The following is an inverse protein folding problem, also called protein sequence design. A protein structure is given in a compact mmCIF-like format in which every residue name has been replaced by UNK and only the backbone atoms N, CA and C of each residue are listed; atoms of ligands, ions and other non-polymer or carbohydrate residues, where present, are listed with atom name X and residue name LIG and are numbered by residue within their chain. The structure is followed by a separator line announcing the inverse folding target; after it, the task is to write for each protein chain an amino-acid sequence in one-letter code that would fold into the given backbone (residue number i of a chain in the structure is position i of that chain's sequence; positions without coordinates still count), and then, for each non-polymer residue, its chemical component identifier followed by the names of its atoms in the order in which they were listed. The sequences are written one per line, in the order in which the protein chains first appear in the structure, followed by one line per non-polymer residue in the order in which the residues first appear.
data_IF_431489766404
#
_entry.id   IF_431489766404
#
_cell.length_a   1.000
_cell.length_b   1.000
_cell.length_c   1.000
_cell.angle_alpha   90.00
_cell.angle_beta   90.00
_cell.angle_gamma   90.00
#
_symmetry.space_group_name_H-M   'P 1'
#
loop_
_entity.id
_entity.type
_entity.pdbx_description
1 polymer ?
#
# COMPACT_ATOMS: atom_id res chain seq x y z
N UNK A 1 -30.09 10.07 30.29
CA UNK A 1 -28.20 10.41 30.54
C UNK A 1 -28.06 8.83 29.89
N UNK A 2 -26.95 8.91 29.12
CA UNK A 2 -26.21 7.71 29.15
C UNK A 2 -25.64 7.48 30.33
N UNK A 3 -25.48 6.44 30.74
CA UNK A 3 -24.19 5.72 31.89
C UNK A 3 -23.19 5.91 31.24
N UNK A 4 -21.80 6.85 31.80
CA UNK A 4 -20.69 6.44 31.36
C UNK A 4 -20.29 4.73 31.35
N UNK A 5 -19.46 4.44 30.61
CA UNK A 5 -18.72 2.85 30.56
C UNK A 5 -17.98 2.53 31.82
N UNK A 6 -18.25 1.80 32.09
CA UNK A 6 -17.35 1.26 33.54
C UNK A 6 -16.54 -0.17 32.99
N UNK A 7 -15.30 -0.16 33.55
CA UNK A 7 -14.57 -0.91 32.93
C UNK A 7 -14.58 -2.78 33.86
N UNK A 8 -15.48 -2.32 34.93
CA UNK A 8 -15.48 -3.15 36.02
C UNK A 8 -16.58 -4.25 35.42
N UNK A 9 -17.37 -3.83 34.89
CA UNK A 9 -18.96 -4.25 34.25
C UNK A 9 -18.74 -4.91 32.87
N UNK A 10 -17.39 -4.91 32.17
CA UNK A 10 -17.04 -5.57 30.94
C UNK A 10 -17.56 -6.70 30.38
N UNK A 11 -17.38 -7.97 31.46
CA UNK A 11 -17.57 -9.10 31.34
C UNK A 11 -19.79 -9.35 31.27
N UNK A 12 -20.39 -8.44 31.76
CA UNK A 12 -21.50 -8.23 32.57
C UNK A 12 -22.83 -7.81 31.31
N UNK A 13 -21.91 -6.81 30.48
CA UNK A 13 -22.77 -5.72 29.32
C UNK A 13 -22.76 -6.76 28.19
N UNK A 14 -24.37 -6.74 27.82
CA UNK A 14 -24.54 -7.32 26.31
C UNK A 14 -23.53 -7.08 25.33
N UNK A 15 -23.68 -7.64 23.99
CA UNK A 15 -22.93 -6.97 23.03
C UNK A 15 -22.89 -5.50 22.05
N UNK A 16 -24.47 -5.67 22.21
CA UNK A 16 -25.05 -4.38 21.95
C UNK A 16 -25.16 -3.31 22.77
N UNK A 17 -25.22 -3.71 23.78
CA UNK A 17 -24.87 -2.19 24.89
C UNK A 17 -23.27 -1.90 24.79
N UNK A 18 -22.47 -2.93 24.72
CA UNK A 18 -20.98 -2.63 24.08
C UNK A 18 -21.02 -1.79 23.22
N UNK A 19 -21.49 -2.65 22.39
CA UNK A 19 -21.46 -1.74 20.43
C UNK A 19 -21.94 -0.46 20.62
N UNK A 20 -22.91 0.22 21.33
CA UNK A 20 -23.45 0.93 21.71
C UNK A 20 -22.39 2.53 22.52
N UNK A 21 -21.62 1.87 23.21
CA UNK A 21 -21.05 2.68 24.35
C UNK A 21 -19.53 2.71 23.31
N UNK A 22 -19.23 1.81 22.22
CA UNK A 22 -17.88 2.07 21.36
C UNK A 22 -18.15 3.09 20.36
N UNK A 23 -19.00 2.80 19.88
CA UNK A 23 -19.78 4.28 18.63
C UNK A 23 -19.91 4.91 19.17
N UNK A 24 -20.40 5.43 20.92
CA UNK A 24 -20.43 6.66 21.11
C UNK A 24 -19.20 7.29 21.79
N UNK A 25 -17.91 6.62 21.68
CA UNK A 25 -16.83 6.69 22.12
C UNK A 25 -15.94 7.76 21.31
N UNK A 26 -15.05 8.61 21.54
CA UNK A 26 -14.46 9.77 20.56
C UNK A 26 -13.36 8.52 20.21
N UNK A 27 -13.06 8.98 18.41
CA UNK A 27 -12.60 7.99 17.83
C UNK A 27 -10.87 8.54 18.13
N UNK A 28 -9.46 7.59 18.07
CA UNK A 28 -8.41 8.08 17.73
C UNK A 28 -8.40 8.85 16.53
N UNK A 29 -7.62 10.30 16.51
CA UNK A 29 -7.39 11.14 16.06
C UNK A 29 -6.65 10.63 14.91
N UNK A 30 -6.17 9.46 15.01
CA UNK A 30 -4.83 8.46 13.89
C UNK A 30 -5.84 7.84 12.93
N UNK A 31 -7.25 7.71 13.26
CA UNK A 31 -8.12 6.42 12.99
C UNK A 31 -9.59 6.57 13.13
N UNK A 32 -10.24 6.33 11.97
CA UNK A 32 -11.66 6.37 12.62
C UNK A 32 -12.36 5.18 13.41
N UNK A 33 -11.15 4.31 13.01
CA UNK A 33 -11.71 2.90 13.28
C UNK A 33 -11.59 2.55 14.93
N UNK A 34 -10.64 3.11 15.41
CA UNK A 34 -10.18 3.00 17.00
C UNK A 34 -10.88 4.10 17.99
N UNK A 35 -11.72 3.45 18.75
CA UNK A 35 -12.30 3.96 19.73
C UNK A 35 -11.74 4.38 20.93
N UNK A 36 -11.76 5.39 22.19
CA UNK A 36 -11.55 5.40 23.33
C UNK A 36 -12.35 5.29 24.12
N UNK A 37 -12.52 3.53 24.51
CA UNK A 37 -13.64 3.13 25.60
C UNK A 37 -13.45 3.61 26.95
N UNK A 38 -12.38 3.53 27.43
CA UNK A 38 -12.45 4.50 28.62
C UNK A 38 -10.63 4.71 28.83
N UNK A 39 -9.73 4.83 29.98
CA UNK A 39 -8.37 5.46 29.92
C UNK A 39 -7.36 4.68 30.38
N UNK A 40 -7.93 3.37 30.00
CA UNK A 40 -7.41 1.74 29.79
C UNK A 40 -7.72 1.14 28.93
N UNK A 41 -8.83 1.47 28.14
CA UNK A 41 -9.16 0.18 26.89
C UNK A 41 -9.61 1.05 25.94
N UNK A 42 -9.24 0.49 24.76
CA UNK A 42 -9.56 0.81 23.26
C UNK A 42 -10.52 0.17 23.06
N UNK A 43 -11.54 0.12 21.68
CA UNK A 43 -11.87 -0.73 20.99
C UNK A 43 -11.84 -0.37 19.26
N UNK A 44 -11.12 -1.61 18.72
CA UNK A 44 -10.46 -1.60 17.32
C UNK A 44 -12.20 -2.06 16.69
N UNK A 45 -12.89 -1.27 15.32
CA UNK A 45 -13.28 -1.72 14.38
C UNK A 45 -12.77 -2.88 13.37
N UNK A 46 -13.50 -3.71 13.16
CA UNK A 46 -13.24 -4.68 11.79
C UNK A 46 -14.44 -5.36 11.03
N UNK A 47 -14.25 -5.98 9.35
CA UNK A 47 -15.01 -6.22 9.47
C UNK A 47 -15.45 -7.69 9.42
N UNK A 48 -16.44 -8.40 9.92
CA UNK A 48 -16.83 -9.42 10.91
C UNK A 48 -15.24 -10.68 10.40
N UNK A 49 -15.04 -10.57 9.02
CA UNK A 49 -14.69 -12.16 8.57
C UNK A 49 -12.99 -11.59 8.74
N UNK A 50 -12.77 -10.50 9.18
CA UNK A 50 -11.37 -10.04 9.94
C UNK A 50 -10.82 -10.49 10.97
N UNK A 51 -11.63 -9.98 11.81
CA UNK A 51 -11.74 -9.87 13.22
C UNK A 51 -10.75 -11.27 13.77
N UNK A 52 -10.92 -12.66 13.14
CA UNK A 52 -10.56 -13.71 14.01
C UNK A 52 -9.12 -14.09 13.55
N UNK A 53 -8.68 -13.59 12.57
CA UNK A 53 -7.19 -13.71 12.37
C UNK A 53 -6.95 -12.71 13.48
N UNK A 54 -7.12 -11.22 13.26
CA UNK A 54 -5.86 -10.43 13.96
C UNK A 54 -6.64 -10.70 15.48
N UNK A 55 -7.62 -11.42 15.77
CA UNK A 55 -7.69 -12.09 17.75
C UNK A 55 -6.55 -12.82 17.59
N UNK A 56 -6.69 -13.94 16.54
CA UNK A 56 -5.39 -14.80 17.33
C UNK A 56 -4.50 -14.66 16.74
N UNK A 57 -3.97 -14.16 16.28
CA UNK A 57 -2.53 -13.25 16.30
C UNK A 57 -2.04 -12.71 17.21
N UNK A 58 -3.09 -11.45 18.06
CA UNK A 58 -2.98 -11.10 19.00
C UNK A 58 -2.69 -11.84 20.46
N UNK A 59 -3.65 -13.11 20.10
CA UNK A 59 -3.56 -13.69 21.25
C UNK A 59 -2.21 -15.00 21.36
N UNK A 60 -2.09 -15.37 20.06
CA UNK A 60 -1.00 -16.05 20.34
C UNK A 60 0.96 -15.20 20.51
N UNK A 61 0.47 -14.09 19.83
CA UNK A 61 1.58 -12.69 20.68
C UNK A 61 1.86 -12.46 21.85
N UNK A 62 0.71 -12.63 22.17
CA UNK A 62 0.61 -12.41 24.27
C UNK A 62 1.50 -13.71 24.74
N UNK A 63 0.79 -15.06 24.27
CA UNK A 63 1.31 -16.07 24.81
C UNK A 63 2.70 -16.07 24.34
N UNK A 64 3.14 -15.98 23.44
CA UNK A 64 4.68 -15.94 23.15
C UNK A 64 5.40 -14.56 24.43
N UNK A 65 5.01 -14.20 24.54
CA UNK A 65 5.27 -12.85 25.52
C UNK A 65 5.80 -11.44 24.84
N UNK A 66 5.17 -11.79 23.61
CA UNK A 66 5.64 -10.78 23.48
C UNK A 66 4.47 -9.19 23.62
N UNK A 67 5.55 -8.09 23.98
CA UNK A 67 4.83 -6.94 24.22
C UNK A 67 3.79 -6.31 23.39
N UNK A 68 2.47 -6.12 23.75
CA UNK A 68 1.52 -5.12 22.78
C UNK A 68 0.48 -5.60 23.57
N UNK A 69 -1.22 -4.76 23.33
CA UNK A 69 -2.52 -4.74 23.47
C UNK A 69 -2.94 -6.42 23.79
N UNK A 70 -3.80 -6.49 24.97
CA UNK A 70 -4.38 -7.90 25.18
C UNK A 70 -5.51 -7.49 24.90
N UNK A 71 -6.07 -8.71 23.96
CA UNK A 71 -7.61 -8.47 23.48
C UNK A 71 -8.34 -9.01 24.75
N UNK A 72 -9.22 -8.18 25.57
CA UNK A 72 -10.14 -8.42 26.59
C UNK A 72 -11.70 -9.01 26.04
N UNK A 73 -12.01 -8.76 24.92
CA UNK A 73 -13.47 -9.32 24.88
C UNK A 73 -13.33 -8.70 22.92
N UNK A 74 -13.84 -9.97 22.58
CA UNK A 74 -14.73 -9.29 20.88
C UNK A 74 -15.90 -9.19 20.98
N UNK A 75 -16.34 -8.64 20.18
CA UNK A 75 -18.16 -8.43 19.62
C UNK A 75 -18.15 -8.75 18.43
N UNK A 76 -18.88 -9.53 17.61
CA UNK A 76 -19.67 -9.47 16.21
C UNK A 76 -20.94 -9.48 16.30
N UNK A 77 -21.47 -8.31 15.37
CA UNK A 77 -23.00 -7.96 14.89
C UNK A 77 -22.25 -8.33 13.31
N UNK A 78 -23.80 -8.23 12.25
CA UNK A 78 -23.90 -8.87 11.43
C UNK A 78 -23.25 -7.51 10.14
N UNK A 79 -22.98 -6.59 10.78
CA UNK A 79 -22.09 -5.78 10.04
C UNK A 79 -20.81 -5.18 10.24
N UNK A 80 -20.51 -5.46 11.62
CA UNK A 80 -19.52 -4.83 11.93
C UNK A 80 -19.12 -5.71 13.57
N UNK A 81 -17.42 -6.28 13.51
CA UNK A 81 -16.87 -6.81 14.48
C UNK A 81 -15.61 -5.67 15.50
N UNK A 82 -16.09 -6.10 16.85
CA UNK A 82 -15.06 -4.97 17.68
C UNK A 82 -14.12 -5.77 18.50
N UNK A 83 -12.64 -5.78 18.64
CA UNK A 83 -12.14 -6.29 19.48
C UNK A 83 -11.93 -5.16 20.81
N UNK A 84 -12.55 -5.10 22.10
CA UNK A 84 -11.81 -4.47 23.21
C UNK A 84 -10.48 -4.83 23.50
N UNK A 85 -9.63 -3.83 23.58
CA UNK A 85 -8.38 -4.33 24.46
C UNK A 85 -7.71 -3.58 25.00
N UNK A 86 -6.45 -3.90 25.57
CA UNK A 86 -5.74 -2.55 26.55
C UNK A 86 -5.47 -1.59 25.72
N UNK A 87 -5.42 -0.09 26.78
CA UNK A 87 -4.61 0.45 26.02
C UNK A 87 -3.35 0.39 26.43
N UNK A 88 -2.03 0.48 25.46
CA UNK A 88 -0.58 0.64 26.10
C UNK A 88 0.02 2.19 25.70
N UNK A 89 0.67 2.70 27.36
CA UNK A 89 0.98 4.01 27.04
C UNK A 89 2.22 3.48 26.40
N UNK A 90 2.41 5.15 25.90
CA UNK A 90 4.04 5.24 25.06
C UNK A 90 3.86 6.36 23.83
N UNK A 91 4.67 6.26 22.66
CA UNK A 91 4.81 6.80 21.54
C UNK A 91 5.44 6.15 20.58
N UNK A 92 4.46 6.07 19.62
CA UNK A 92 5.09 5.68 18.26
C UNK A 92 6.26 6.09 17.95
N UNK A 93 7.31 4.76 16.82
CA UNK A 93 8.14 5.17 16.52
C UNK A 93 8.25 6.49 15.36
N UNK A 94 6.90 6.38 14.66
CA UNK A 94 7.00 7.33 13.63
C UNK A 94 6.93 8.98 14.21
N UNK A 95 6.38 9.31 15.89
CA UNK A 95 6.21 10.30 16.37
C UNK A 95 7.67 10.86 16.93
N UNK A 96 8.63 9.95 17.37
CA UNK A 96 9.48 10.32 18.50
C UNK A 96 10.84 10.16 17.52
N UNK A 97 10.77 9.39 15.95
CA UNK A 97 12.40 9.01 15.81
C UNK A 97 13.48 9.78 15.80
N UNK A 98 12.96 11.11 15.02
CA UNK A 98 13.97 12.48 14.91
C UNK A 98 14.48 12.70 16.43
N UNK A 99 14.07 12.46 17.65
CA UNK A 99 14.20 12.35 18.62
C UNK A 99 14.91 11.43 19.63
N UNK A 100 15.21 10.15 18.72
CA UNK A 100 16.06 9.22 19.37
C UNK A 100 17.48 9.93 18.97
N UNK A 101 18.39 8.75 19.58
CA UNK A 101 19.96 9.04 19.37
C UNK A 101 20.15 7.53 18.96
N UNK A 102 21.45 7.30 18.87
CA UNK A 102 21.99 6.15 18.31
C UNK A 102 22.27 5.12 18.87
N UNK A 103 22.20 5.12 20.19
CA UNK A 103 21.94 4.12 21.83
C UNK A 103 20.76 3.65 21.47
N UNK A 104 20.13 4.76 21.71
CA UNK A 104 18.38 4.21 21.56
C UNK A 104 17.56 3.49 20.18
N UNK A 105 18.28 3.57 19.46
CA UNK A 105 17.84 3.27 17.76
C UNK A 105 18.86 1.99 18.55
N UNK A 106 19.71 1.54 18.84
CA UNK A 106 20.18 0.16 18.82
C UNK A 106 19.98 -0.63 20.24
N UNK A 107 19.31 -0.07 20.92
CA UNK A 107 18.85 -1.09 21.68
C UNK A 107 17.29 -1.29 21.41
N UNK A 108 16.47 -0.22 20.72
CA UNK A 108 15.26 -0.72 20.60
C UNK A 108 15.21 -1.77 19.13
N UNK A 109 16.02 -1.94 18.12
CA UNK A 109 16.30 -2.53 17.00
C UNK A 109 16.97 -3.98 17.47
N UNK A 110 17.41 -4.24 18.70
CA UNK A 110 17.91 -5.23 20.01
C UNK A 110 16.83 -5.82 20.58
N UNK A 111 15.58 -4.82 20.77
CA UNK A 111 14.37 -5.54 21.52
C UNK A 111 13.62 -5.76 19.89
N UNK A 112 13.82 -5.66 18.97
CA UNK A 112 12.71 -5.92 17.87
C UNK A 112 13.46 -7.12 17.80
N UNK A 113 14.46 -7.59 17.65
CA UNK A 113 15.31 -8.91 16.84
C UNK A 113 14.63 -9.57 17.53
N UNK A 114 14.61 -9.39 19.05
CA UNK A 114 14.44 -10.35 20.27
C UNK A 114 12.60 -10.95 19.66
N UNK A 115 12.03 -9.98 19.81
CA UNK A 115 10.83 -10.57 19.67
C UNK A 115 10.24 -11.03 17.92
N UNK A 116 11.14 -10.86 17.05
CA UNK A 116 11.10 -11.25 15.75
C UNK A 116 11.97 -12.88 15.75
N UNK A 117 12.99 -12.84 16.75
CA UNK A 117 13.36 -14.40 16.75
C UNK A 117 12.42 -15.09 17.54
N UNK A 118 11.55 -14.66 18.25
CA UNK A 118 10.48 -15.31 19.02
C UNK A 118 9.43 -15.54 17.95
N UNK A 119 8.95 -14.94 16.97
CA UNK A 119 7.61 -15.22 15.87
C UNK A 119 8.72 -16.29 15.31
N UNK A 120 9.65 -16.04 14.78
CA UNK A 120 10.35 -16.99 13.69
C UNK A 120 10.82 -18.06 14.74
N UNK A 121 10.44 -18.69 15.47
CA UNK A 121 10.49 -19.67 16.19
C UNK A 121 9.32 -20.25 16.09
N UNK A 122 8.20 -20.01 15.70
CA UNK A 122 6.85 -20.87 14.88
C UNK A 122 6.81 -20.59 13.59
N UNK A 123 6.28 -21.93 12.93
CA UNK A 123 6.48 -22.01 11.62
C UNK A 123 5.55 -23.03 11.02
N UNK A 124 4.81 -22.98 10.30
CA UNK A 124 3.99 -23.27 9.19
C UNK A 124 4.35 -24.10 8.07
N UNK A 125 3.69 -25.32 7.65
CA UNK A 125 4.03 -25.92 6.27
C UNK A 125 3.58 -25.07 5.37
N UNK A 126 2.46 -23.81 5.54
CA UNK A 126 1.60 -23.31 4.73
C UNK A 126 1.38 -21.88 5.21
N UNK A 127 1.37 -21.02 4.19
CA UNK A 127 1.38 -19.53 3.92
C UNK A 127 -0.44 -19.04 4.78
N UNK A 128 -0.56 -17.84 5.49
CA UNK A 128 -1.59 -17.21 5.69
C UNK A 128 -1.86 -16.86 7.26
N UNK A 129 -2.64 -16.46 7.30
CA UNK A 129 -2.98 -16.07 9.18
C UNK A 129 -3.65 -17.45 9.88
N UNK A 130 -3.38 -17.15 10.40
CA UNK A 130 -3.27 -18.24 11.90
C UNK A 130 -5.05 -18.75 12.23
N UNK A 131 -5.87 -18.04 11.58
CA UNK A 131 -7.42 -19.13 12.05
C UNK A 131 -7.34 -19.40 11.10
N UNK A 132 -7.66 -18.62 9.58
CA UNK A 132 -8.80 -19.36 8.75
C UNK A 132 -7.52 -19.64 7.30
N UNK A 133 -6.45 -18.98 7.72
CA UNK A 133 -4.83 -19.84 6.36
C UNK A 133 -5.32 -19.00 5.08
N UNK A 134 -5.91 -17.44 4.93
CA UNK A 134 -6.09 -16.93 4.12
C UNK A 134 -4.84 -15.88 4.06
N UNK A 135 -4.07 -15.41 3.18
CA UNK A 135 -3.04 -14.61 2.78
C UNK A 135 -3.83 -13.38 2.90
N UNK A 136 -3.29 -13.03 3.68
CA UNK A 136 -3.46 -11.06 4.15
C UNK A 136 -2.69 -10.24 3.65
N UNK A 137 -1.61 -11.18 2.65
CA UNK A 137 -0.06 -10.14 2.89
C UNK A 137 -0.53 -9.46 1.23
N UNK A 138 -0.20 -8.11 1.68
CA UNK A 138 -0.03 -6.83 0.41
C UNK A 138 0.92 -7.45 -0.24
N UNK A 139 1.53 -8.22 0.03
CA UNK A 139 3.08 -8.66 -1.34
C UNK A 139 2.43 -9.94 -2.08
N UNK A 140 1.60 -10.35 -1.71
CA UNK A 140 0.70 -11.80 -2.00
C UNK A 140 -0.68 -11.78 -2.48
N UNK A 141 -1.26 -10.60 -2.36
CA UNK A 141 -2.70 -9.98 -2.87
C UNK A 141 -2.38 -9.93 -4.64
N UNK A 142 -3.70 -10.84 -5.10
CA UNK A 142 -3.76 -10.94 -6.45
C UNK A 142 -5.39 -11.24 -6.49
N UNK A 143 -6.13 -10.44 -7.64
CA UNK A 143 -7.62 -10.60 -7.99
C UNK A 143 -8.05 -12.17 -7.92
N UNK A 144 -6.98 -13.19 -8.25
CA UNK A 144 -7.64 -14.38 -7.67
C UNK A 144 -7.51 -15.13 -6.20
N UNK A 145 -6.48 -14.20 -5.50
CA UNK A 145 -6.17 -14.71 -4.55
C UNK A 145 -5.39 -15.45 -4.54
N UNK A 146 -4.28 -15.70 -3.07
CA UNK A 146 -3.71 -17.28 -3.09
C UNK A 146 -5.05 -18.32 -2.40
N UNK A 147 -5.17 -19.51 -2.65
CA UNK A 147 -5.95 -20.24 -1.85
C UNK A 147 -5.10 -20.32 -0.43
N UNK A 148 -6.33 -20.20 0.60
CA UNK A 148 -6.02 -20.43 2.06
C UNK A 148 -4.73 -21.40 2.47
N UNK A 149 -3.79 -21.78 3.04
CA UNK A 149 -3.28 -22.47 3.59
C UNK A 149 -2.17 -22.99 2.21
N UNK A 150 -1.85 -22.33 0.97
CA UNK A 150 -1.20 -22.30 0.33
C UNK A 150 0.08 -22.90 0.19
N UNK A 151 0.86 -23.81 0.24
CA UNK A 151 2.24 -24.50 0.58
C UNK A 151 3.20 -23.87 -0.15
N UNK A 152 4.46 -24.32 -0.19
CA UNK A 152 5.93 -23.98 -0.80
C UNK A 152 5.42 -23.83 -2.05
N UNK A 153 4.96 -25.38 -2.92
CA UNK A 153 4.54 -24.98 -4.45
C UNK A 153 3.93 -23.70 -5.28
N UNK A 154 2.83 -23.84 -4.30
CA UNK A 154 1.53 -22.96 -4.49
C UNK A 154 2.83 -21.59 -5.22
N UNK A 155 3.31 -20.61 -3.49
CA UNK A 155 3.86 -19.45 -3.15
C UNK A 155 5.19 -19.64 -4.34
N UNK A 156 5.81 -20.71 -4.66
CA UNK A 156 7.08 -20.86 -5.54
C UNK A 156 6.32 -20.34 -6.96
N UNK A 157 5.01 -21.27 -7.56
CA UNK A 157 4.35 -20.96 -8.71
C UNK A 157 4.05 -19.53 -8.61
N UNK A 158 3.36 -18.63 -7.43
CA UNK A 158 3.25 -17.49 -7.32
C UNK A 158 4.31 -16.63 -8.07
N UNK A 159 4.98 -16.51 -7.31
CA UNK A 159 6.10 -15.63 -7.03
C UNK A 159 6.87 -16.12 -8.66
N UNK A 160 7.09 -17.19 -9.31
CA UNK A 160 7.88 -17.14 -10.51
C UNK A 160 6.79 -16.97 -11.69
N UNK A 161 5.25 -16.71 -11.58
CA UNK A 161 4.35 -16.11 -12.37
C UNK A 161 4.52 -14.85 -12.43
N UNK A 162 4.52 -14.21 -11.37
CA UNK A 162 4.99 -12.98 -11.11
C UNK A 162 5.49 -12.08 -11.81
N UNK A 163 7.11 -12.55 -11.31
CA UNK A 163 8.36 -12.35 -11.73
C UNK A 163 8.69 -12.91 -12.84
N UNK A 164 7.96 -13.42 -14.01
CA UNK A 164 7.82 -13.72 -15.15
C UNK A 164 6.39 -13.16 -16.06
N UNK A 165 5.64 -12.42 -15.18
CA UNK A 165 4.10 -11.78 -16.02
C UNK A 165 4.74 -10.73 -17.10
N UNK A 166 4.62 -11.29 -18.26
CA UNK A 166 4.44 -10.15 -19.07
C UNK A 166 3.33 -9.02 -19.79
N UNK A 167 2.04 -10.07 -19.45
CA UNK A 167 0.65 -9.89 -20.11
C UNK A 167 0.06 -11.28 -20.21
N UNK A 168 -1.44 -10.90 -19.87
CA UNK A 168 -2.69 -11.57 -19.97
C UNK A 168 -2.69 -12.82 -20.73
N UNK A 169 -2.71 -11.91 -22.16
CA UNK A 169 -3.02 -12.62 -23.55
C UNK A 169 -1.57 -13.81 -23.45
N UNK A 170 -0.61 -13.87 -23.09
CA UNK A 170 0.71 -14.81 -22.91
C UNK A 170 0.22 -15.53 -21.88
N UNK A 171 0.06 -15.21 -20.80
CA UNK A 171 -0.09 -15.87 -20.16
C UNK A 171 -1.49 -17.02 -19.98
N UNK A 172 -2.62 -16.63 -20.34
CA UNK A 172 -3.77 -17.27 -20.59
C UNK A 172 -3.13 -18.25 -21.97
N UNK A 173 -2.51 -18.05 -22.87
CA UNK A 173 -2.09 -18.71 -23.87
C UNK A 173 -1.11 -19.37 -23.57
N UNK A 174 -0.27 -19.30 -22.33
CA UNK A 174 1.06 -20.43 -21.58
C UNK A 174 0.46 -21.58 -21.19
N UNK A 175 -0.92 -20.66 -20.25
CA UNK A 175 -1.93 -21.79 -19.78
C UNK A 175 -2.53 -23.03 -20.51
N UNK A 176 -3.65 -22.39 -21.49
CA UNK A 176 -3.93 -23.03 -22.26
C UNK A 176 -2.52 -24.26 -23.23
N UNK A 177 -1.96 -23.92 -23.49
CA UNK A 177 -1.03 -24.96 -23.57
C UNK A 177 -0.07 -25.85 -22.96
N UNK A 178 -0.58 -25.84 -21.76
CA UNK A 178 -0.22 -26.50 -19.87
C UNK A 178 1.28 -26.04 -19.73
N UNK A 179 1.84 -24.76 -20.15
CA UNK A 179 3.08 -24.54 -19.89
C UNK A 179 3.11 -24.00 -18.65
N UNK A 180 3.97 -24.95 -17.46
CA UNK A 180 4.34 -24.22 -16.34
C UNK A 180 5.66 -22.76 -16.71
N UNK A 181 5.84 -22.32 -15.37
CA UNK A 181 7.16 -21.21 -16.01
C UNK A 181 8.24 -22.30 -15.56
N UNK A 182 8.99 -22.88 -16.32
CA UNK A 182 9.96 -23.86 -15.65
C UNK A 182 11.28 -22.92 -16.15
N UNK A 183 11.34 -21.91 -15.42
CA UNK A 183 12.24 -21.70 -14.01
C UNK A 183 12.98 -21.13 -13.36
N UNK A 184 13.32 -21.91 -12.61
CA UNK A 184 13.79 -21.98 -11.26
C UNK A 184 15.76 -21.04 -11.31
N UNK A 185 15.84 -20.93 -12.72
CA UNK A 185 17.36 -19.85 -12.82
C UNK A 185 16.93 -18.31 -13.07
N UNK A 186 17.45 -18.31 -11.32
CA UNK A 186 17.09 -16.79 -11.26
C UNK A 186 15.97 -15.83 -10.01
N UNK A 187 15.47 -16.95 -9.09
CA UNK A 187 14.86 -16.99 -8.20
C UNK A 187 15.79 -16.80 -6.88
N UNK A 188 16.16 -16.11 -5.83
CA UNK A 188 16.83 -16.21 -4.47
C UNK A 188 16.01 -16.60 -3.79
N UNK A 189 14.74 -16.92 -3.85
CA UNK A 189 13.48 -17.56 -3.11
C UNK A 189 13.69 -18.58 -2.80
N UNK A 190 14.50 -19.84 -2.06
CA UNK A 190 14.30 -20.86 -1.22
C UNK A 190 13.07 -20.65 -0.37
N UNK A 191 12.04 -21.31 -0.48
CA UNK A 191 11.40 -21.27 0.14
C UNK A 191 10.90 -22.43 0.87
N UNK A 192 12.07 -22.71 1.95
CA UNK A 192 11.91 -24.11 2.83
C UNK A 192 10.74 -24.20 3.75
N UNK A 193 10.62 -23.06 5.02
CA UNK A 193 9.79 -22.65 5.77
C UNK A 193 8.95 -21.12 5.90
N UNK A 194 7.73 -21.23 6.32
CA UNK A 194 7.01 -19.78 6.76
C UNK A 194 7.25 -19.75 8.40
N UNK A 195 7.29 -19.11 8.54
CA UNK A 195 7.95 -18.24 9.93
C UNK A 195 6.10 -17.36 10.37
N UNK A 196 5.77 -17.24 11.52
CA UNK A 196 4.99 -16.50 12.08
C UNK A 196 5.51 -14.37 12.10
N UNK A 197 5.10 -14.23 11.03
CA UNK A 197 5.66 -13.04 10.61
C UNK A 197 4.58 -11.89 11.53
N UNK A 198 4.52 -10.21 11.63
CA UNK A 198 3.59 -9.27 11.91
C UNK A 198 3.46 -8.56 10.50
N UNK A 199 4.13 -8.58 9.65
CA UNK A 199 3.88 -8.03 8.30
C UNK A 199 3.65 -6.67 8.23
N UNK A 200 3.73 -6.22 9.55
CA UNK A 200 3.70 -4.42 9.42
C UNK A 200 4.21 -3.72 10.75
N UNK A 201 5.63 -3.92 10.77
CA UNK A 201 6.45 -3.51 11.64
C UNK A 201 6.77 -1.95 11.30
N UNK A 202 5.59 -1.74 10.66
CA UNK A 202 5.94 0.46 10.41
C UNK A 202 6.55 0.88 11.63
N UNK A 203 6.88 2.05 11.75
CA UNK A 203 7.02 3.34 12.77
C UNK A 203 6.06 3.34 13.19
N UNK A 204 4.60 3.35 12.86
CA UNK A 204 3.11 3.72 13.70
C UNK A 204 3.16 2.77 14.55
N UNK A 205 3.29 1.35 14.23
CA UNK A 205 2.92 0.19 14.72
C UNK A 205 4.19 -0.28 16.14
N UNK A 206 5.21 0.22 16.24
CA UNK A 206 6.22 0.42 17.34
C UNK A 206 6.36 1.28 18.17
N UNK A 207 5.76 0.85 19.37
CA UNK A 207 5.15 1.81 20.54
C UNK A 207 6.35 1.53 21.56
N UNK A 208 6.56 2.96 22.22
CA UNK A 208 7.61 3.09 23.16
C UNK A 208 7.45 3.10 24.48
N UNK A 209 7.48 2.78 25.78
CA UNK A 209 6.66 3.31 26.82
C UNK A 209 7.92 3.95 27.24
N UNK A 210 7.31 5.19 28.60
CA UNK A 210 8.47 6.20 28.93
C UNK A 210 9.52 5.72 29.93
N UNK A 211 9.91 3.92 30.14
CA UNK A 211 11.03 2.81 30.54
C UNK A 211 11.72 2.98 29.23
N UNK A 212 11.31 3.01 27.76
CA UNK A 212 12.29 2.49 26.69
C UNK A 212 11.92 1.39 26.52
N UNK A 213 10.72 0.46 26.84
CA UNK A 213 10.54 -0.64 26.18
C UNK A 213 9.56 -0.71 25.13
N UNK A 214 10.18 -1.89 24.44
CA UNK A 214 8.97 -1.84 22.96
C UNK A 214 7.91 -2.41 22.97
N UNK A 215 6.68 -2.30 22.71
CA UNK A 215 5.81 -2.66 22.15
C UNK A 215 5.30 -2.64 20.77
N UNK A 216 4.53 -4.08 20.09
CA UNK A 216 4.10 -4.23 19.05
C UNK A 216 2.61 -3.55 19.08
N UNK A 217 1.91 -3.29 17.89
CA UNK A 217 0.98 -2.72 18.10
C UNK A 217 0.05 -3.36 16.59
N UNK A 218 -1.25 -3.66 16.41
CA UNK A 218 -1.54 -3.98 15.27
C UNK A 218 -0.81 -5.52 14.57
N UNK A 219 -1.39 -6.34 14.45
CA UNK A 219 -1.47 -7.81 13.89
C UNK A 219 -2.13 -8.37 13.29
N UNK A 220 -3.29 -7.30 12.70
CA UNK A 220 -4.41 -7.55 11.42
C UNK A 220 -3.88 -8.25 9.74
N UNK A 221 -2.58 -7.87 9.79
CA UNK A 221 -2.02 -8.67 8.91
C UNK A 221 -0.80 -9.80 9.33
N UNK A 222 -1.07 -10.17 10.59
CA UNK A 222 0.02 -11.10 10.96
C UNK A 222 -0.37 -12.44 10.14
N UNK A 223 1.04 -13.20 10.10
CA UNK A 223 0.90 -14.51 9.33
C UNK A 223 1.52 -15.51 9.38
N UNK A 224 1.68 -16.47 8.71
CA UNK A 224 3.04 -17.41 8.52
C UNK A 224 3.54 -16.68 6.32
N UNK A 225 4.58 -16.34 6.40
CA UNK A 225 5.08 -16.02 5.48
C UNK A 225 6.61 -16.35 5.58
N UNK A 226 7.33 -16.11 4.05
CA UNK A 226 8.87 -16.30 3.99
C UNK A 226 9.22 -15.09 5.31
N UNK A 227 10.58 -14.98 5.35
CA UNK A 227 11.35 -14.35 6.16
C UNK A 227 11.76 -12.73 5.97
N UNK A 228 11.86 -13.26 4.83
CA UNK A 228 12.18 -11.81 3.30
C UNK A 228 11.07 -10.86 3.37
N UNK A 229 9.57 -11.45 3.64
CA UNK A 229 8.78 -10.33 3.48
C UNK A 229 8.23 -9.80 4.65
N UNK A 230 9.07 -9.86 6.13
CA UNK A 230 9.14 -8.62 7.47
C UNK A 230 10.11 -8.16 6.81
N UNK A 231 11.40 -8.03 6.32
CA UNK A 231 11.95 -6.74 5.84
C UNK A 231 11.70 -6.03 5.05
N UNK A 232 10.56 -6.81 3.55
CA UNK A 232 10.18 -6.01 3.26
C UNK A 232 9.07 -5.15 3.31
N UNK A 233 7.84 -5.43 4.19
CA UNK A 233 6.91 -5.09 5.38
C UNK A 233 7.34 -3.49 5.50
N UNK A 234 8.81 -3.25 6.36
CA UNK A 234 9.25 -2.94 7.12
C UNK A 234 9.71 -1.01 6.86
N UNK A 235 9.47 -1.75 5.32
CA UNK A 235 9.38 -0.21 3.86
C UNK A 235 8.62 0.04 3.72
N UNK A 236 7.00 -0.59 4.23
CA UNK A 236 5.43 -0.49 3.40
C UNK A 236 4.86 1.07 4.20
N UNK A 237 5.37 1.89 4.20
CA UNK A 237 5.04 3.76 4.53
C UNK A 237 5.58 4.55 4.19
N UNK A 238 5.22 5.37 4.27
CA UNK A 238 5.61 6.84 3.11
C UNK A 238 6.33 7.11 4.40
N UNK A 239 7.90 7.30 3.97
CA UNK A 239 8.96 7.69 5.11
C UNK A 239 8.54 9.32 4.87
N UNK A 240 8.38 9.34 6.19
CA UNK A 240 8.12 10.92 6.03
C UNK A 240 9.10 12.00 5.64
N UNK A 241 9.23 13.11 4.55
CA UNK A 241 10.17 13.90 4.04
C UNK A 241 10.75 14.89 5.17
N UNK A 242 10.01 15.41 6.33
CA UNK A 242 10.84 15.81 7.12
C UNK A 242 12.23 14.75 8.06
N UNK A 243 12.08 13.50 7.20
CA UNK A 243 13.40 12.65 8.08
C UNK A 243 15.01 13.00 7.31
N UNK A 244 15.43 14.08 7.95
CA UNK A 244 16.92 14.28 7.33
C UNK A 244 17.61 12.63 6.97
N UNK A 245 18.79 12.73 6.06
CA UNK A 245 19.66 11.52 6.03
C UNK A 245 20.00 10.99 7.34
N UNK A 246 20.22 11.09 8.35
CA UNK A 246 20.89 10.38 9.97
C UNK A 246 19.66 9.71 10.38
N UNK A 247 18.80 10.30 10.06
CA UNK A 247 16.65 9.67 10.38
C UNK A 247 16.74 8.66 9.51
N UNK A 248 17.05 8.53 8.24
CA UNK A 248 16.82 7.78 7.26
C UNK A 248 17.73 6.40 7.43
N UNK A 249 18.71 6.89 7.44
CA UNK A 249 20.39 6.17 8.02
C UNK A 249 20.13 5.13 9.42
N UNK A 250 19.44 5.58 10.36
CA UNK A 250 19.14 5.13 11.72
C UNK A 250 18.22 3.76 11.41
N UNK A 251 16.99 4.30 10.24
CA UNK A 251 16.07 3.53 9.81
C UNK A 251 16.38 2.37 9.10
N UNK A 252 17.77 2.12 8.19
CA UNK A 252 18.07 1.09 7.82
C UNK A 252 18.85 0.33 8.73
N UNK A 253 19.78 0.67 9.54
CA UNK A 253 20.38 -0.05 10.47
C UNK A 253 19.28 -0.55 11.49
N UNK A 254 18.31 0.02 11.98
CA UNK A 254 17.07 -0.53 13.04
C UNK A 254 16.86 -1.66 12.50
N UNK A 255 16.17 -1.58 11.05
CA UNK A 255 15.71 -3.06 10.20
C UNK A 255 16.59 -3.99 10.27
N UNK A 256 17.97 -3.58 9.67
CA UNK A 256 18.98 -4.76 9.66
C UNK A 256 19.40 -5.74 10.78
N UNK A 257 19.16 -4.38 12.15
CA UNK A 257 19.51 -5.14 13.52
C UNK A 257 18.37 -5.87 13.80
N UNK A 258 17.17 -5.38 13.62
CA UNK A 258 15.94 -5.85 13.88
C UNK A 258 15.45 -7.72 13.20
N UNK A 259 15.27 -7.51 11.73
CA UNK A 259 15.08 -8.62 10.90
C UNK A 259 15.63 -8.85 10.08
N UNK A 260 16.97 -8.31 10.08
CA UNK A 260 18.13 -8.72 9.32
C UNK A 260 18.40 -7.88 7.70
N UNK A 261 18.72 -8.71 6.82
CA UNK A 261 19.08 -7.82 5.32
C UNK A 261 19.00 -8.61 4.29
N UNK A 262 17.26 -8.78 4.06
CA UNK A 262 17.26 -9.38 2.67
C UNK A 262 16.41 -8.84 1.76
N UNK A 263 17.71 -7.49 0.71
CA UNK A 263 17.31 -6.63 0.01
C UNK A 263 16.78 -7.06 -1.44
N UNK A 264 17.72 -8.19 -1.61
CA UNK A 264 17.46 -9.22 -3.20
C UNK A 264 15.87 -9.54 -3.40
N UNK A 265 15.67 -10.18 -2.45
CA UNK A 265 13.96 -10.40 -1.90
C UNK A 265 12.86 -9.36 -2.25
N UNK A 266 12.92 -8.44 -1.17
CA UNK A 266 12.53 -7.29 -1.29
C UNK A 266 12.47 -6.60 -2.55
N UNK A 267 13.25 -6.66 -3.10
CA UNK A 267 13.53 -6.09 -4.77
C UNK A 267 12.99 -6.91 -5.71
N UNK A 268 12.78 -8.11 -5.32
CA UNK A 268 11.62 -8.94 -6.13
C UNK A 268 9.91 -8.75 -5.99
N UNK A 269 10.00 -8.77 -4.67
CA UNK A 269 8.54 -8.07 -4.11
C UNK A 269 8.02 -7.23 -4.66
N UNK A 270 8.88 -5.79 -4.88
CA UNK A 270 8.32 -4.45 -5.29
C UNK A 270 8.90 -4.43 -6.89
N UNK A 271 9.37 -5.38 -7.28
CA UNK A 271 9.10 -5.22 -8.58
C UNK A 271 7.98 -6.28 -9.24
N UNK A 272 7.47 -7.32 -8.46
CA UNK A 272 6.12 -8.18 -8.69
C UNK A 272 4.89 -6.91 -8.82
N UNK A 273 5.24 -5.78 -7.40
CA UNK A 273 4.16 -4.36 -7.22
C UNK A 273 4.47 -3.66 -8.54
N UNK A 274 3.44 -3.57 -9.35
CA UNK A 274 3.71 -2.09 -10.56
C UNK A 274 3.40 -1.16 -9.98
N UNK A 275 3.97 -0.01 -10.83
CA UNK A 275 3.87 1.07 -10.00
C UNK A 275 3.05 2.05 -11.54
N UNK A 276 2.50 3.01 -11.52
CA UNK A 276 1.80 3.42 -12.13
C UNK A 276 2.87 4.99 -12.24
N UNK A 277 3.40 5.84 -13.26
CA UNK A 277 4.12 6.83 -13.38
C UNK A 277 3.05 7.53 -13.82
N UNK A 278 2.96 9.10 -13.52
CA UNK A 278 2.32 10.29 -14.03
C UNK A 278 3.92 10.81 -15.04
N UNK A 279 3.87 11.56 -16.22
CA UNK A 279 5.06 12.48 -16.50
C UNK A 279 4.49 13.50 -17.62
N UNK A 280 4.62 14.63 -17.19
CA UNK A 280 4.54 16.46 -17.60
C UNK A 280 6.02 16.14 -18.43
N UNK A 281 5.71 15.93 -20.18
CA UNK A 281 6.72 15.85 -20.74
C UNK A 281 6.97 17.25 -21.25
N UNK A 282 8.49 17.34 -20.99
CA UNK A 282 9.70 18.85 -21.15
C UNK A 282 9.12 19.11 -22.20
N UNK A 283 8.67 21.00 -22.44
CA UNK A 283 8.64 21.59 -23.34
C UNK A 283 10.51 22.63 -23.98
N UNK A 284 11.08 21.91 -24.11
CA UNK A 284 12.51 22.37 -24.69
C UNK A 284 12.48 23.83 -25.48
N UNK A 285 11.80 24.84 -25.66
CA UNK A 285 11.59 25.98 -25.82
C UNK A 285 10.58 27.21 -24.69
N UNK A 286 10.09 26.00 -23.94
CA UNK A 286 8.81 26.84 -23.17
C UNK A 286 8.22 27.53 -24.13
N UNK A 287 7.41 27.40 -25.26
CA UNK A 287 6.98 28.10 -26.67
C UNK A 287 5.55 27.97 -25.83
N UNK A 288 4.80 28.56 -26.36
CA UNK A 288 3.15 28.83 -25.98
C UNK A 288 2.82 27.89 -27.57
N UNK A 289 1.47 27.68 -27.73
CA UNK A 289 1.03 27.31 -28.94
C UNK A 289 0.73 28.22 -29.57
N UNK A 290 0.53 27.43 -31.04
CA UNK A 290 0.46 28.53 -32.80
C UNK A 290 -1.07 29.15 -32.30
N UNK A 291 -1.61 29.09 -31.66
CA UNK A 291 -2.77 29.66 -31.04
C UNK A 291 -2.64 30.88 -30.53
N UNK A 292 -1.30 31.41 -29.99
CA UNK A 292 -0.84 32.22 -28.77
C UNK A 292 -1.13 31.84 -27.27
N UNK A 293 -1.59 30.46 -27.09
CA UNK A 293 -1.50 30.42 -25.54
C UNK A 293 -0.50 30.16 -25.34
N UNK A 294 -0.31 30.33 -23.90
CA UNK A 294 0.84 30.36 -22.86
C UNK A 294 1.05 28.94 -22.89
N UNK A 295 2.44 28.87 -22.37
CA UNK A 295 3.01 27.21 -22.71
C UNK A 295 2.68 26.55 -21.65
N UNK A 296 2.26 24.61 -21.80
CA UNK A 296 2.04 23.87 -21.07
C UNK A 296 3.36 22.84 -21.10
N UNK A 297 3.08 21.66 -19.88
CA UNK A 297 3.37 20.56 -20.45
C UNK A 297 1.95 19.12 -20.97
N UNK A 298 2.17 18.63 -21.41
CA UNK A 298 2.05 17.21 -22.09
C UNK A 298 1.94 16.42 -21.12
N UNK A 299 0.59 15.90 -20.47
CA UNK A 299 0.84 14.64 -19.85
C UNK A 299 0.27 13.31 -20.37
N UNK A 300 1.04 12.19 -19.78
CA UNK A 300 1.08 11.06 -20.31
C UNK A 300 1.35 9.73 -18.78
N UNK A 301 0.28 9.10 -18.44
CA UNK A 301 0.77 7.76 -17.71
C UNK A 301 1.58 6.40 -18.53
N UNK A 302 2.16 5.39 -17.41
CA UNK A 302 3.02 4.94 -17.57
C UNK A 302 2.77 4.00 -16.70
N UNK A 303 1.83 2.44 -17.55
CA UNK A 303 2.15 1.39 -16.07
C UNK A 303 2.86 0.66 -16.29
N UNK A 304 4.50 0.36 -15.59
CA UNK A 304 5.27 -0.28 -15.40
C UNK A 304 4.94 -1.26 -15.22
N UNK A 305 5.48 -2.21 -16.23
CA UNK A 305 5.45 -3.56 -16.02
C UNK A 305 6.67 -4.52 -15.05
N UNK A 306 6.43 -5.92 -14.76
CA UNK A 306 7.59 -6.49 -13.65
C UNK A 306 8.51 -6.63 -14.33
N UNK A 307 8.50 -7.13 -15.84
CA UNK A 307 9.36 -7.57 -16.67
C UNK A 307 10.58 -6.48 -17.39
N UNK A 308 10.51 -5.25 -16.64
CA UNK A 308 10.72 -4.04 -17.27
C UNK A 308 9.89 -3.60 -18.79
N UNK A 309 10.30 -1.81 -18.86
CA UNK A 309 9.47 -1.14 -20.14
C UNK A 309 7.93 -1.04 -19.31
N UNK A 310 6.67 -0.46 -20.10
CA UNK A 310 5.74 -0.04 -19.56
C UNK A 310 4.48 -0.08 -20.91
N UNK A 311 2.98 0.19 -20.33
CA UNK A 311 2.06 0.75 -20.87
C UNK A 311 1.61 2.17 -20.72
N UNK A 312 1.98 2.93 -22.24
CA UNK A 312 1.92 4.07 -21.73
C UNK A 312 0.13 3.95 -22.32
N UNK A 313 -0.24 5.31 -21.53
CA UNK A 313 -1.93 5.79 -21.73
C UNK A 313 -1.14 7.23 -22.01
N UNK A 314 -1.61 7.78 -23.51
CA UNK A 314 -1.37 9.14 -23.60
C UNK A 314 -2.92 9.46 -24.16
N UNK A 315 -3.79 10.53 -23.25
CA UNK A 315 -4.68 10.67 -24.21
C UNK A 315 -4.63 12.37 -24.80
N UNK A 316 -5.08 11.92 -26.18
CA UNK A 316 -4.68 13.29 -27.40
C UNK A 316 -6.18 13.75 -27.80
N UNK A 317 -6.05 14.95 -28.29
CA UNK A 317 -6.95 15.38 -29.22
C UNK A 317 -6.78 15.55 -30.55
N UNK A 318 -7.78 15.73 -31.59
CA UNK A 318 -7.30 15.85 -33.01
C UNK A 318 -8.06 14.86 -33.49
N UNK A 319 -9.10 14.49 -33.00
CA UNK A 319 -10.58 13.19 -34.00
C UNK A 319 -11.59 14.03 -34.04
N UNK A 320 -12.23 13.59 -34.63
CA UNK A 320 -13.78 14.05 -34.96
C UNK A 320 -14.02 15.15 -36.14
N UNK A 321 -15.53 16.09 -36.08
CA UNK A 321 -15.19 17.05 -37.26
C UNK A 321 -15.24 18.17 -36.23
N UNK A 322 -14.73 17.99 -34.86
CA UNK A 322 -14.85 19.44 -34.13
C UNK A 322 -13.13 19.48 -33.88
N UNK A 323 -12.24 18.13 -33.95
CA UNK A 323 -11.02 18.33 -33.58
C UNK A 323 -10.38 17.96 -31.97
N UNK A 324 -12.24 18.26 -31.16
CA UNK A 324 -11.88 18.17 -29.98
C UNK A 324 -12.57 16.77 -29.01
N UNK A 325 -12.80 15.75 -29.80
CA UNK A 325 -12.87 14.28 -29.34
C UNK A 325 -11.50 13.87 -29.13
N UNK A 326 -11.29 13.47 -27.73
CA UNK A 326 -10.09 12.75 -27.39
C UNK A 326 -9.97 11.60 -27.77
N UNK A 327 -8.50 10.90 -28.02
CA UNK A 327 -8.17 9.46 -28.41
C UNK A 327 -7.35 8.69 -27.28
N UNK A 328 -7.60 7.72 -26.30
CA UNK A 328 -6.29 7.10 -25.71
C UNK A 328 -6.19 6.38 -26.52
N UNK A 329 -4.57 6.82 -26.73
CA UNK A 329 -3.17 5.88 -27.48
C UNK A 329 -3.15 5.19 -26.32
N UNK A 330 -2.81 3.60 -26.46
CA UNK A 330 -2.27 3.18 -25.34
C UNK A 330 -1.29 2.04 -26.71
N UNK A 331 -0.39 2.50 -25.95
CA UNK A 331 1.50 1.63 -26.57
C UNK A 331 2.00 1.28 -25.64
N UNK A 332 2.54 -0.38 -25.93
CA UNK A 332 3.65 -0.56 -25.21
C UNK A 332 5.10 0.43 -25.55
N UNK A 333 6.01 0.57 -24.57
CA UNK A 333 7.34 0.97 -24.11
C UNK A 333 8.41 0.02 -23.98
N UNK A 334 9.34 -0.27 -24.22
CA UNK A 334 10.97 -0.94 -23.80
C UNK A 334 11.69 0.36 -22.17
N UNK A 335 10.31 1.19 -21.99
CA UNK A 335 11.24 2.07 -21.09
C UNK A 335 9.91 1.92 -20.09
N UNK A 336 10.35 2.03 -18.26
CA UNK A 336 9.56 2.06 -17.24
C UNK A 336 8.81 3.40 -17.03
N UNK A 337 9.06 4.67 -17.76
CA UNK A 337 8.60 6.07 -17.83
C UNK A 337 9.76 6.41 -18.93
N UNK A 338 9.00 7.87 -19.78
CA UNK A 338 9.49 8.36 -20.21
C UNK A 338 11.06 9.16 -20.02
N UNK A 339 12.19 9.33 -20.46
CA UNK A 339 13.27 9.83 -20.19
C UNK A 339 13.43 11.45 -20.96
N UNK A 340 11.96 11.62 -21.41
CA UNK A 340 11.89 13.33 -21.85
C UNK A 340 10.98 14.10 -20.66
N UNK A 341 10.65 13.29 -19.31
CA UNK A 341 10.05 14.22 -18.48
C UNK A 341 10.40 15.14 -17.57
N UNK A 342 10.01 16.24 -17.14
CA UNK A 342 10.65 17.45 -16.93
C UNK A 342 9.81 16.86 -15.29
N UNK A 343 8.46 16.28 -15.01
CA UNK A 343 7.97 16.18 -13.83
C UNK A 343 7.77 14.93 -13.65
N UNK A 344 7.52 13.78 -12.81
CA UNK A 344 6.94 12.88 -13.17
C UNK A 344 6.77 12.64 -11.35
N UNK A 345 5.91 11.76 -11.24
CA UNK A 345 5.19 11.45 -10.09
C UNK A 345 5.10 9.99 -10.27
N UNK A 346 5.24 9.13 -8.88
CA UNK A 346 4.72 7.27 -9.19
C UNK A 346 3.94 7.50 -8.26
N UNK A 347 2.76 6.29 -8.61
CA UNK A 347 1.80 5.92 -7.56
C UNK A 347 2.34 4.13 -7.43
N UNK A 348 2.55 3.74 -6.59
CA UNK A 348 2.71 2.11 -6.07
C UNK A 348 1.31 1.79 -6.40
N UNK A 349 0.96 0.23 -6.76
CA UNK A 349 -0.08 -0.18 -7.20
C UNK A 349 -0.39 -0.52 -5.91
N UNK A 350 -1.37 -0.65 -5.33
CA UNK A 350 -1.89 -1.71 -4.08
C UNK A 350 -1.92 -3.10 -4.44
N UNK A 351 -2.71 -3.36 -5.30
CA UNK A 351 -2.65 -4.28 -6.19
C UNK A 351 -2.22 -5.08 -7.59
N UNK A 352 -1.86 -6.31 -8.24
CA UNK A 352 -1.69 -6.22 -9.61
C UNK A 352 -3.16 -6.11 -10.12
N UNK A 353 -3.20 -4.67 -10.62
CA UNK A 353 -4.37 -4.24 -11.38
C UNK A 353 -3.39 -4.78 -12.94
N UNK A 354 -3.74 -5.13 -13.43
CA UNK A 354 -3.33 -6.00 -14.70
C UNK A 354 -4.04 -4.75 -16.05
N UNK A 355 -2.92 -4.20 -16.92
CA UNK A 355 -3.42 -3.30 -17.74
C UNK A 355 -4.65 -3.80 -18.26
N UNK A 356 -5.37 -4.33 -18.33
CA UNK A 356 -6.66 -4.99 -18.57
C UNK A 356 -7.43 -4.37 -17.30
N UNK A 357 -7.25 -4.40 -16.09
CA UNK A 357 -7.83 -4.15 -15.19
C UNK A 357 -8.19 -2.52 -15.08
N UNK A 358 -7.31 -1.94 -15.29
CA UNK A 358 -7.09 -0.33 -15.17
C UNK A 358 -8.08 0.09 -16.87
N UNK A 359 -7.51 -0.81 -17.62
CA UNK A 359 -8.82 -0.54 -18.93
C UNK A 359 -10.08 -1.11 -18.60
N UNK A 360 -10.24 -1.54 -17.79
CA UNK A 360 -11.61 -2.03 -17.85
C UNK A 360 -12.31 -1.07 -16.97
N UNK A 361 -11.62 -0.08 -15.72
CA UNK A 361 -11.98 0.70 -14.89
C UNK A 361 -12.39 2.21 -15.78
N UNK A 362 -11.09 2.46 -16.93
CA UNK A 362 -10.91 3.19 -17.62
C UNK A 362 -12.55 3.03 -18.62
N UNK A 363 -12.70 2.06 -19.12
CA UNK A 363 -14.30 1.80 -20.31
C UNK A 363 -15.10 1.68 -19.14
N UNK A 364 -15.17 1.61 -17.69
CA UNK A 364 -17.02 1.14 -17.63
C UNK A 364 -16.81 2.48 -16.43
N UNK A 365 -16.06 3.35 -16.05
CA UNK A 365 -16.23 4.65 -15.89
C UNK A 365 -16.56 5.63 -17.13
N UNK A 366 -16.15 5.10 -18.28
CA UNK A 366 -16.15 6.22 -19.33
C UNK A 366 -15.17 6.82 -19.70
N UNK A 367 -14.12 6.72 -18.91
CA UNK A 367 -12.98 7.46 -19.30
C UNK A 367 -11.93 7.75 -20.68
N UNK A 368 -12.42 6.58 -20.87
CA UNK A 368 -11.90 6.18 -22.98
C UNK A 368 -12.66 7.72 -23.39
N UNK A 369 -14.01 7.78 -23.15
CA UNK A 369 -15.44 9.19 -23.79
C UNK A 369 -14.72 10.48 -23.36
N UNK A 370 -14.01 11.10 -24.51
CA UNK A 370 -13.19 12.52 -23.40
C UNK A 370 -13.48 13.51 -24.44
N UNK A 371 -14.11 14.67 -24.29
CA UNK A 371 -13.87 15.61 -25.37
C UNK A 371 -12.75 17.16 -24.61
N UNK A 372 -11.81 17.34 -25.04
CA UNK A 372 -11.11 18.45 -24.83
C UNK A 372 -11.93 19.65 -25.05
N UNK A 373 -11.25 20.89 -24.09
CA UNK A 373 -11.72 21.96 -24.50
C UNK A 373 -11.02 22.47 -25.60
N UNK A 374 -10.94 24.14 -25.84
CA UNK A 374 -10.61 24.45 -27.66
C UNK A 374 -8.81 24.69 -27.50
N UNK A 375 -8.54 24.88 -26.14
CA UNK A 375 -6.79 24.62 -25.47
C UNK A 375 -5.95 23.73 -25.85
N UNK A 376 -6.81 22.53 -25.97
CA UNK A 376 -6.28 21.37 -26.71
C UNK A 376 -5.95 20.75 -25.22
N UNK A 377 -5.96 21.32 -24.01
CA UNK A 377 -4.64 21.38 -22.75
C UNK A 377 -5.38 19.70 -21.79
N UNK A 378 -6.47 19.14 -21.88
CA UNK A 378 -7.24 18.53 -21.49
C UNK A 378 -6.82 17.26 -20.71
N UNK A 379 -5.48 17.36 -21.07
CA UNK A 379 -4.62 15.91 -20.41
C UNK A 379 -4.45 16.29 -19.40
N UNK A 380 -4.12 17.44 -18.97
CA UNK A 380 -3.65 17.39 -17.28
C UNK A 380 -5.04 17.12 -16.69
N UNK A 381 -6.68 17.81 -16.81
CA UNK A 381 -7.52 17.23 -16.20
C UNK A 381 -7.88 15.93 -16.22
N UNK A 382 -7.96 14.61 -17.63
CA UNK A 382 -7.59 13.89 -17.44
C UNK A 382 -6.89 12.58 -16.43
N UNK A 383 -5.65 13.06 -16.31
CA UNK A 383 -4.59 12.52 -15.50
C UNK A 383 -5.04 12.56 -14.08
N UNK A 384 -5.73 14.05 -13.53
CA UNK A 384 -5.91 13.82 -12.50
C UNK A 384 -7.28 12.94 -12.26
N UNK A 385 -8.08 13.00 -13.38
CA UNK A 385 -9.50 12.26 -13.23
C UNK A 385 -9.28 11.02 -12.81
N UNK A 386 -8.56 10.25 -13.89
CA UNK A 386 -7.38 9.26 -13.85
C UNK A 386 -7.32 8.14 -12.56
N UNK A 387 -5.56 9.17 -11.93
CA UNK A 387 -5.50 8.74 -10.29
C UNK A 387 -6.48 9.00 -10.05
N UNK A 388 -7.41 9.44 -9.85
CA UNK A 388 -8.29 9.88 -8.30
C UNK A 388 -9.40 8.49 -8.63
N UNK A 389 -9.27 8.32 -9.79
CA UNK A 389 -10.94 6.89 -10.17
C UNK A 389 -9.65 5.69 -9.72
N UNK A 390 -8.83 5.85 -9.63
CA UNK A 390 -7.50 4.39 -9.41
C UNK A 390 -7.44 4.53 -8.05
N UNK A 391 -7.47 5.98 -7.04
CA UNK A 391 -7.54 5.83 -5.64
C UNK A 391 -8.70 5.59 -4.79
N UNK A 392 -10.18 5.89 -5.83
CA UNK A 392 -11.57 5.72 -5.21
C UNK A 392 -11.59 3.82 -5.10
N UNK A 393 -10.72 3.29 -6.28
CA UNK A 393 -11.06 1.96 -6.45
C UNK A 393 -9.80 1.19 -5.74
N UNK A 394 -9.39 1.87 -4.49
CA UNK A 394 -8.44 1.32 -3.70
C UNK A 394 -6.70 0.68 -4.03
N UNK A 395 -6.49 1.21 -5.75
CA UNK A 395 -5.66 0.62 -6.01
C UNK A 395 -3.93 1.79 -6.07
N UNK A 396 -4.23 3.02 -5.88
CA UNK A 396 -3.58 3.70 -5.62
C UNK A 396 -3.71 4.41 -3.87
N UNK A 397 -2.72 4.50 -3.18
CA UNK A 397 -2.96 4.85 -2.21
C UNK A 397 -3.66 6.56 -1.49
N UNK A 398 -4.40 6.46 -0.44
CA UNK A 398 -5.33 7.96 -0.43
C UNK A 398 -4.13 9.11 -0.51
N UNK A 399 -4.60 10.34 -1.00
CA UNK A 399 -3.86 11.58 -1.40
C UNK A 399 -3.35 10.98 -2.63
N UNK A 400 -3.28 10.03 -3.78
CA UNK A 400 -2.67 9.98 -4.60
C UNK A 400 -3.26 11.45 -6.06
N UNK A 401 -4.63 11.42 -5.81
CA UNK A 401 -5.58 12.19 -6.74
C UNK A 401 -5.26 13.69 -6.49
N UNK A 402 -5.08 14.15 -4.80
CA UNK A 402 -4.34 15.29 -4.41
C UNK A 402 -3.22 15.67 -5.19
N UNK A 403 -1.98 14.82 -4.97
CA UNK A 403 -0.86 15.21 -5.11
C UNK A 403 -0.75 15.21 -6.87
N UNK A 404 -1.52 14.64 -7.35
CA UNK A 404 -1.99 15.04 -9.30
C UNK A 404 -2.33 15.92 -9.68
N UNK A 405 -3.19 16.44 -8.78
CA UNK A 405 -3.42 18.01 -8.73
C UNK A 405 -2.91 18.98 -8.91
N UNK A 406 -2.10 18.93 -7.90
CA UNK A 406 -1.04 19.86 -7.17
C UNK A 406 0.14 19.75 -7.92
N UNK A 407 0.16 18.83 -8.95
CA UNK A 407 1.36 18.82 -10.22
C UNK A 407 0.92 19.24 -11.49
N UNK A 408 -0.60 18.73 -11.84
CA UNK A 408 -1.07 19.31 -13.11
C UNK A 408 -1.92 20.42 -12.76
N UNK A 409 -1.65 20.96 -11.98
CA UNK A 409 -2.31 23.08 -11.84
C UNK A 409 -0.94 24.28 -11.91
N UNK A 410 0.51 23.09 -12.38
CA UNK A 410 1.64 23.83 -12.77
C UNK A 410 1.86 23.63 -14.02
N UNK A 411 2.55 24.69 -14.75
CA UNK A 411 3.56 24.17 -15.71
C UNK A 411 4.73 24.17 -15.31
N UNK A 412 5.44 23.21 -15.77
CA UNK A 412 6.92 23.17 -15.54
C UNK A 412 7.65 23.30 -16.32
N UNK A 413 8.28 24.65 -16.05
CA UNK A 413 9.78 24.87 -17.10
C UNK A 413 11.04 24.24 -17.47
N UNK A 414 11.49 24.52 -18.56
CA UNK A 414 12.66 23.68 -19.18
C UNK A 414 13.59 25.19 -18.67
N UNK A 415 15.02 24.80 -18.23
CA UNK A 415 15.42 23.63 -17.33
C UNK A 415 14.98 23.29 -16.34
N UNK A 416 14.60 24.39 -15.32
CA UNK A 416 14.33 24.53 -13.97
C UNK A 416 13.30 25.80 -13.98
N UNK A 417 12.03 25.44 -12.94
CA UNK A 417 11.50 26.21 -12.45
C UNK A 417 10.01 25.53 -12.84
N UNK A 418 8.69 26.24 -11.97
CA UNK A 418 7.15 26.20 -12.10
C UNK A 418 6.44 27.76 -12.43
N UNK A 419 5.10 27.36 -12.80
CA UNK A 419 4.14 28.83 -12.32
C UNK A 419 3.23 28.10 -12.64
N UNK A 420 2.26 29.03 -11.75
CA UNK A 420 0.42 28.09 -11.72
C UNK A 420 0.11 28.35 -12.97
N UNK A 421 -0.94 27.34 -13.10
CA UNK A 421 -1.62 26.99 -14.37
C UNK A 421 -2.73 26.06 -14.09
N UNK A 422 -3.96 27.16 -15.04
CA UNK A 422 -5.21 26.87 -15.07
C UNK A 422 -5.50 25.40 -15.34
N UNK A 423 -5.99 24.31 -15.18
CA UNK A 423 -6.58 23.30 -15.33
C UNK A 423 -8.34 23.39 -16.00
N UNK A 424 -7.90 23.33 -17.44
CA UNK A 424 -9.00 23.70 -17.98
C UNK A 424 -9.56 22.26 -18.08
N UNK A 425 -11.03 21.96 -17.72
CA UNK A 425 -11.84 20.31 -17.65
C UNK A 425 -12.47 20.40 -18.71
N UNK A 426 -11.75 19.33 -19.73
CA UNK A 426 -13.21 18.70 -20.32
C UNK A 426 -13.97 17.89 -20.10
N UNK A 427 -14.59 17.15 -20.99
CA UNK A 427 -15.87 16.63 -20.48
C UNK A 427 -16.30 15.19 -21.03
N UNK A 428 -16.54 14.17 -20.11
CA UNK A 428 -16.73 12.88 -20.76
C UNK A 428 -18.16 13.03 -20.67
N UNK A 429 -18.37 11.85 -21.84
CA UNK A 429 -19.67 11.37 -22.19
C UNK A 429 -19.72 9.91 -22.80
#
# INVERSE_FOLDING_TARGET
MAFAFREDLLESYTDLELAHYIVSSPSCESTSRVFNLSSNLIAKQYEPSEVEDAFKATEVASQLGIRGPSIQKVIKNQENAYAIMDRIEGATLDVIWKKLGWVMTIRLGLQLRYFVNILRSVTSPTVGSLATGECRSFWLEDRYGLPANSGPAEITHFFQFWANFTSMRRAMQAAKQGQTPNSTAGLPLTIESFVFTHHDLTPRNLLVSPSGQLSLLDWDLAGFYPVTIEYASMYNFNMPQDWGLMARLRWHLFTWIAVGYYEADARLLRNMRSNIHICGYRNEENAGDEDGNSPTNHWAAFMQLSQGGSVRLDMTPGYGSDGLRGKMDISSKAYSLTNNAIKTLSFPVRTQAMVRTIIDLINSKGRDRYKFTEEWEGCRFWMFTFISDLEDSGLVSSGSGKATWDAVALYWRNPNGYEPREVKRGTFY
#
